data_IF_756304693622
#
_entry.id   IF_756304693622
#
_cell.length_a   1.000
_cell.length_b   1.000
_cell.length_c   1.000
_cell.angle_alpha   90.00
_cell.angle_beta   90.00
_cell.angle_gamma   90.00
#
_symmetry.space_group_name_H-M   'P 1'
#
loop_
_entity.id
_entity.type
_entity.pdbx_description
1 polymer ?
#
# COMPACT_ATOMS: atom_id res chain seq x y z
N UNK A 1 21.42 -3.39 1.23
CA UNK A 1 20.25 -3.24 0.87
C UNK A 1 19.85 -3.33 -0.70
N UNK A 2 20.68 -2.01 -0.90
CA UNK A 2 20.52 -1.55 -2.17
C UNK A 2 20.70 -2.86 -3.61
N UNK A 3 21.84 -3.79 -3.36
CA UNK A 3 21.90 -4.80 -4.16
C UNK A 3 20.77 -5.71 -4.23
N UNK A 4 19.99 -5.67 -2.77
CA UNK A 4 18.90 -6.71 -2.94
C UNK A 4 17.90 -6.18 -3.98
N UNK A 5 17.55 -4.27 -3.65
CA UNK A 5 16.73 -4.06 -4.48
C UNK A 5 16.83 -4.24 -5.71
N UNK A 6 17.75 -3.79 -6.00
CA UNK A 6 18.78 -4.21 -7.51
C UNK A 6 17.80 -5.56 -8.57
N UNK A 7 18.05 -6.74 -7.42
CA UNK A 7 17.78 -8.25 -7.70
C UNK A 7 16.41 -8.17 -7.99
N UNK A 8 15.62 -7.75 -6.98
CA UNK A 8 14.65 -7.71 -6.95
C UNK A 8 13.75 -6.98 -8.07
N UNK A 9 14.06 -5.70 -8.36
CA UNK A 9 14.20 -5.68 -9.98
C UNK A 9 13.85 -6.35 -11.21
N UNK A 10 14.72 -7.15 -11.44
CA UNK A 10 15.05 -8.38 -12.24
C UNK A 10 14.91 -9.61 -12.43
N UNK A 11 14.33 -10.13 -10.85
CA UNK A 11 14.32 -11.30 -10.58
C UNK A 11 13.04 -11.30 -9.59
N UNK A 12 12.45 -12.79 -9.63
CA UNK A 12 11.61 -13.41 -8.42
C UNK A 12 12.53 -13.35 -7.18
N UNK A 13 11.29 -12.97 -6.11
CA UNK A 13 12.42 -13.34 -4.56
C UNK A 13 12.74 -14.43 -4.47
N UNK A 14 12.00 -15.32 -4.92
CA UNK A 14 12.18 -16.96 -4.77
C UNK A 14 13.73 -17.12 -5.33
N UNK A 15 13.54 -17.23 -6.37
CA UNK A 15 15.03 -17.30 -7.12
C UNK A 15 16.03 -16.65 -6.81
N UNK A 16 16.23 -15.57 -5.50
CA UNK A 16 17.14 -14.75 -5.09
C UNK A 16 17.92 -15.01 -4.40
N UNK A 17 19.16 -15.82 -3.97
CA UNK A 17 20.04 -16.41 -2.91
C UNK A 17 20.70 -15.27 -2.22
N UNK A 18 21.16 -15.68 -1.36
CA UNK A 18 21.99 -14.81 -0.06
C UNK A 18 22.97 -14.79 -1.04
N UNK A 19 23.85 -15.71 -1.45
CA UNK A 19 25.17 -15.69 -2.60
C UNK A 19 25.09 -14.78 -3.00
N UNK A 20 23.90 -14.62 -4.10
CA UNK A 20 23.71 -13.83 -5.48
C UNK A 20 23.99 -12.35 -5.09
N UNK A 21 23.21 -12.16 -3.55
CA UNK A 21 22.87 -10.45 -2.97
C UNK A 21 24.78 -10.36 -2.63
N UNK A 22 25.41 -11.14 -1.65
CA UNK A 22 26.75 -10.81 -1.74
C UNK A 22 27.68 -10.79 -3.13
N UNK A 23 27.60 -11.53 -4.05
CA UNK A 23 28.46 -11.32 -5.20
C UNK A 23 27.83 -10.27 -5.61
N UNK A 24 26.48 -9.72 -6.07
CA UNK A 24 26.30 -8.18 -6.56
C UNK A 24 27.06 -6.90 -5.22
N UNK A 25 26.59 -7.33 -4.23
CA UNK A 25 27.07 -5.98 -3.09
C UNK A 25 28.48 -6.12 -2.71
N UNK A 26 29.37 -6.69 -3.11
CA UNK A 26 30.69 -7.08 -2.70
C UNK A 26 31.14 -7.59 -1.07
N UNK A 27 29.73 -7.54 -0.45
CA UNK A 27 30.02 -7.95 0.81
C UNK A 27 30.84 -9.25 1.00
N UNK A 28 31.32 -9.14 2.40
CA UNK A 28 31.73 -10.48 2.95
C UNK A 28 30.54 -11.08 3.35
N UNK A 29 30.98 -12.60 3.63
CA UNK A 29 29.18 -13.44 4.30
C UNK A 29 29.50 -13.36 5.63
N UNK A 30 29.86 -12.38 6.38
CA UNK A 30 29.87 -12.16 7.99
C UNK A 30 29.20 -11.05 8.06
N UNK A 31 29.81 -10.08 7.18
CA UNK A 31 28.79 -8.78 7.04
C UNK A 31 27.26 -9.20 7.02
N UNK A 32 26.85 -9.85 6.07
CA UNK A 32 25.71 -10.12 5.59
C UNK A 32 24.99 -10.62 7.13
N UNK A 33 25.29 -11.71 7.95
CA UNK A 33 24.68 -12.54 8.88
C UNK A 33 25.17 -11.48 9.80
N UNK A 34 25.79 -10.79 9.99
CA UNK A 34 25.47 -9.71 11.16
C UNK A 34 24.56 -8.91 11.33
N UNK A 35 24.45 -8.17 10.39
CA UNK A 35 22.44 -7.68 9.90
C UNK A 35 21.44 -8.66 9.87
N UNK A 36 21.78 -8.77 9.29
CA UNK A 36 20.61 -10.10 9.05
C UNK A 36 20.54 -11.61 8.81
N UNK A 37 19.63 -11.99 10.05
CA UNK A 37 19.89 -13.69 10.07
C UNK A 37 19.52 -14.50 9.09
N UNK A 38 18.70 -14.35 8.02
CA UNK A 38 18.30 -14.35 6.93
C UNK A 38 17.99 -14.10 5.78
N UNK A 39 17.86 -14.20 4.75
CA UNK A 39 17.11 -13.26 3.17
C UNK A 39 15.29 -12.53 3.47
N UNK A 40 14.84 -13.57 4.40
CA UNK A 40 13.60 -13.32 5.10
C UNK A 40 14.01 -11.69 5.92
N UNK A 41 14.82 -11.63 6.82
CA UNK A 41 14.88 -10.87 7.47
C UNK A 41 15.55 -9.52 6.51
N UNK A 42 15.88 -9.59 5.50
CA UNK A 42 16.38 -8.72 5.10
C UNK A 42 15.19 -7.67 4.14
N UNK A 43 14.53 -9.01 3.46
CA UNK A 43 13.44 -8.73 2.79
C UNK A 43 12.41 -7.53 3.85
N UNK A 44 12.48 -8.10 5.26
CA UNK A 44 11.33 -7.68 5.98
C UNK A 44 11.44 -6.29 6.52
N UNK A 45 13.05 -5.83 6.35
CA UNK A 45 13.86 -4.48 6.73
C UNK A 45 13.54 -3.71 5.37
N UNK A 46 13.88 -4.01 4.53
CA UNK A 46 13.16 -3.26 2.78
C UNK A 46 11.48 -3.04 2.98
N UNK A 47 10.62 -3.82 3.61
CA UNK A 47 9.65 -3.86 3.51
C UNK A 47 9.24 -2.54 4.72
N UNK A 48 9.94 -2.47 5.84
CA UNK A 48 9.53 -1.63 6.41
C UNK A 48 10.26 0.08 6.15
N UNK A 49 11.49 -0.10 5.62
CA UNK A 49 12.03 1.07 4.49
C UNK A 49 11.01 1.93 3.72
N UNK A 50 10.44 0.60 2.72
CA UNK A 50 9.47 0.83 1.47
C UNK A 50 8.32 1.69 2.16
N UNK A 51 7.73 1.03 2.90
CA UNK A 51 6.44 1.28 3.54
C UNK A 51 6.53 2.50 4.53
N UNK A 52 7.43 3.01 5.49
CA UNK A 52 8.05 4.41 6.09
C UNK A 52 7.83 5.32 5.32
N UNK A 53 8.64 5.48 4.14
CA UNK A 53 8.44 6.14 3.44
C UNK A 53 6.79 6.92 2.73
N UNK A 54 6.16 5.57 2.99
CA UNK A 54 4.91 5.51 2.28
C UNK A 54 3.56 5.97 3.61
N UNK A 55 4.35 5.95 4.74
CA UNK A 55 3.24 5.95 5.68
C UNK A 55 3.50 8.01 5.57
N UNK A 56 4.76 8.96 5.65
CA UNK A 56 4.73 10.15 4.89
C UNK A 56 3.85 10.69 4.17
N UNK A 57 3.27 10.03 2.70
CA UNK A 57 2.34 9.70 1.49
C UNK A 57 0.68 9.64 2.42
N UNK A 58 1.14 8.87 3.01
CA UNK A 58 -0.71 8.29 3.96
C UNK A 58 -1.12 9.55 4.96
N UNK A 59 0.12 10.43 5.28
CA UNK A 59 -0.10 11.88 6.16
C UNK A 59 -0.99 12.95 5.41
N UNK A 60 -0.67 12.61 4.13
CA UNK A 60 -1.13 13.50 3.03
C UNK A 60 -2.83 12.94 3.01
N UNK A 61 -2.98 12.13 3.30
CA UNK A 61 -4.55 11.28 3.51
C UNK A 61 -5.24 11.49 4.90
N UNK A 62 -4.57 10.83 5.76
CA UNK A 62 -4.61 11.19 7.57
C UNK A 62 -4.17 12.40 7.95
N UNK A 63 -3.92 13.54 7.48
CA UNK A 63 -2.86 14.64 7.42
C UNK A 63 -4.71 15.48 7.24
N UNK A 64 -4.67 17.00 8.35
CA UNK A 64 -5.66 18.08 8.41
C UNK A 64 -5.61 18.84 7.22
N UNK A 65 -5.26 18.31 5.83
CA UNK A 65 -5.75 18.60 4.68
C UNK A 65 -7.40 19.47 4.18
N UNK A 66 -7.39 20.45 4.77
CA UNK A 66 -8.35 21.23 4.62
C UNK A 66 -9.55 20.88 3.50
N UNK A 67 -9.41 19.89 2.85
CA UNK A 67 -10.38 19.83 1.58
C UNK A 67 -11.38 19.07 2.05
N UNK A 68 -12.82 20.25 2.28
CA UNK A 68 -13.81 19.91 2.54
C UNK A 68 -14.70 18.36 1.77
N UNK A 69 -13.85 18.24 0.56
CA UNK A 69 -14.28 17.12 -0.49
C UNK A 69 -14.25 16.03 0.23
N UNK A 70 -15.16 15.10 0.55
CA UNK A 70 -14.35 13.49 1.01
C UNK A 70 -13.68 12.95 -0.10
N UNK A 71 -14.26 12.65 -1.57
CA UNK A 71 -13.98 12.46 -2.96
C UNK A 71 -12.79 12.50 -3.27
N UNK A 72 -12.40 14.05 -3.12
CA UNK A 72 -10.90 14.55 -3.32
C UNK A 72 -9.71 14.00 -2.05
N UNK A 73 -10.01 13.88 -1.19
CA UNK A 73 -9.44 13.16 0.07
C UNK A 73 -9.16 11.58 -0.46
N UNK A 74 -10.05 11.18 -0.43
CA UNK A 74 -9.80 9.36 -1.01
C UNK A 74 -8.89 9.45 -2.44
N UNK A 75 -9.38 10.14 -2.99
CA UNK A 75 -8.16 10.31 -4.35
C UNK A 75 -6.91 10.17 -4.41
N UNK A 76 -6.86 12.02 -3.31
CA UNK A 76 -5.33 11.81 -3.03
C UNK A 76 -4.63 10.60 -2.34
N UNK A 77 -4.88 9.94 -1.60
CA UNK A 77 -5.02 8.98 -0.50
C UNK A 77 -4.74 7.56 -1.51
N UNK A 78 -5.43 7.25 -2.83
CA UNK A 78 -5.32 6.41 -3.41
C UNK A 78 -3.92 6.72 -4.41
N UNK A 79 -4.26 7.95 -4.92
CA UNK A 79 -2.79 8.44 -5.90
C UNK A 79 -1.53 8.19 -4.82
N UNK A 80 -1.57 8.92 -3.72
CA UNK A 80 -0.38 8.29 -2.95
C UNK A 80 0.08 6.90 -2.91
N UNK A 81 -0.88 5.88 -2.84
CA UNK A 81 -0.92 4.48 -3.16
C UNK A 81 0.15 3.87 -3.74
N UNK A 82 -0.70 4.18 -4.84
CA UNK A 82 -0.03 4.17 -6.29
C UNK A 82 1.29 5.01 -6.77
N UNK A 83 1.37 5.85 -6.01
CA UNK A 83 2.94 6.11 -6.25
C UNK A 83 3.36 5.26 -5.31
N UNK A 84 3.52 5.04 -3.92
CA UNK A 84 4.14 4.30 -3.13
C UNK A 84 4.42 3.01 -3.85
N UNK A 85 3.55 1.96 -4.75
CA UNK A 85 3.66 0.89 -5.07
C UNK A 85 4.37 0.86 -6.22
N UNK A 86 4.34 2.06 -7.53
CA UNK A 86 5.58 2.33 -7.97
C UNK A 86 6.29 2.52 -7.97
N UNK A 87 7.06 3.42 -6.75
CA UNK A 87 8.53 3.76 -6.43
C UNK A 87 9.10 2.13 -5.96
N UNK A 88 7.79 1.42 -5.12
CA UNK A 88 8.97 0.29 -4.07
C UNK A 88 8.33 -0.90 -5.39
N UNK A 89 7.72 -1.10 -6.18
CA UNK A 89 7.60 -1.81 -6.93
C UNK A 89 7.75 -3.28 -6.69
N UNK A 90 9.51 -3.36 -6.76
CA UNK A 90 10.42 -4.91 -6.82
C UNK A 90 9.92 -4.86 -4.90
N UNK A 91 10.15 -4.19 -4.15
CA UNK A 91 10.22 -4.80 -3.04
C UNK A 91 8.85 -5.24 -2.48
N UNK A 92 7.62 -4.67 -2.72
CA UNK A 92 6.30 -4.28 -2.48
C UNK A 92 5.64 -5.85 -3.11
N UNK A 93 5.99 -6.16 -4.76
CA UNK A 93 6.13 -7.37 -5.28
C UNK A 93 6.47 -8.57 -4.55
N UNK A 94 7.66 -8.56 -3.68
CA UNK A 94 8.44 -9.71 -3.19
C UNK A 94 7.86 -10.00 -2.18
N UNK A 95 7.23 -8.98 -1.27
CA UNK A 95 6.84 -9.49 0.05
C UNK A 95 5.88 -10.08 -0.26
N UNK A 96 4.16 -9.65 -1.32
CA UNK A 96 2.88 -10.17 -1.26
C UNK A 96 3.42 -11.60 -2.29
N UNK A 97 4.15 -11.83 -2.76
CA UNK A 97 4.72 -13.10 -3.50
C UNK A 97 5.09 -13.81 -2.04
N UNK A 98 6.32 -13.29 -1.07
CA UNK A 98 6.84 -14.24 -0.21
C UNK A 98 5.57 -14.24 0.53
N UNK A 99 4.97 -13.63 1.60
CA UNK A 99 4.03 -14.02 2.38
C UNK A 99 3.01 -15.23 2.53
N UNK A 100 2.98 -15.56 1.25
CA UNK A 100 2.00 -17.27 1.16
C UNK A 100 2.74 -18.25 1.25
N UNK A 101 4.64 -18.32 1.56
CA UNK A 101 5.10 -19.06 1.69
C UNK A 101 5.80 -18.93 2.71
N UNK A 102 6.17 -18.10 3.49
CA UNK A 102 6.72 -17.75 5.14
C UNK A 102 5.62 -17.04 5.58
N UNK A 103 5.66 -17.81 7.07
CA UNK A 103 4.63 -17.21 8.13
C UNK A 103 5.64 -16.20 8.97
N UNK A 104 6.73 -15.56 8.86
CA UNK A 104 7.10 -14.11 9.68
C UNK A 104 7.11 -13.31 8.33
N UNK A 105 7.01 -13.06 7.13
CA UNK A 105 6.72 -12.22 5.95
C UNK A 105 4.92 -12.19 6.12
N UNK A 106 4.19 -13.22 5.86
CA UNK A 106 2.96 -13.18 6.27
C UNK A 106 2.12 -12.38 7.24
N UNK A 107 2.69 -12.52 8.53
CA UNK A 107 2.21 -11.79 9.74
C UNK A 107 3.14 -10.44 9.87
N UNK A 108 4.36 -10.24 9.25
CA UNK A 108 4.95 -8.85 9.10
C UNK A 108 3.56 -8.29 7.80
N UNK A 109 3.28 -8.70 6.56
CA UNK A 109 2.32 -7.91 5.69
C UNK A 109 0.97 -7.60 6.64
N UNK A 110 0.55 -9.00 7.13
CA UNK A 110 -0.65 -8.81 7.14
C UNK A 110 -0.81 -7.33 8.39
N UNK A 111 0.50 -7.49 9.54
CA UNK A 111 0.33 -6.19 10.57
C UNK A 111 0.86 -5.00 9.86
N UNK A 112 1.38 -5.00 8.63
CA UNK A 112 1.35 -3.69 7.68
C UNK A 112 -0.05 -2.71 6.79
N UNK A 113 -1.05 -4.10 6.79
CA UNK A 113 -2.53 -3.91 5.57
C UNK A 113 -3.54 -3.51 7.09
N UNK A 114 -3.31 -3.89 8.46
CA UNK A 114 -3.62 -3.42 9.41
C UNK A 114 -3.70 -2.05 10.16
N UNK A 115 -2.37 -1.72 9.99
CA UNK A 115 -1.57 -0.04 9.99
C UNK A 115 -2.48 0.60 9.19
N UNK A 116 -2.51 0.62 7.94
CA UNK A 116 -3.41 1.09 6.82
C UNK A 116 -4.38 1.11 6.93
N UNK A 117 -5.09 0.08 7.51
CA UNK A 117 -6.86 0.01 7.56
C UNK A 117 -6.96 0.61 8.95
N UNK A 118 -6.22 0.48 10.03
CA UNK A 118 -6.42 1.11 11.29
C UNK A 118 -6.21 3.03 10.87
N UNK A 119 -5.06 3.68 10.19
CA UNK A 119 -5.38 4.82 9.30
C UNK A 119 -6.24 5.29 8.96
N UNK A 120 -6.87 4.60 8.13
CA UNK A 120 -8.16 4.67 6.99
C UNK A 120 -9.34 4.81 8.08
N UNK A 121 -9.49 3.78 8.80
CA UNK A 121 -10.65 4.59 9.79
C UNK A 121 -10.43 5.58 10.90
N UNK A 122 -9.34 6.23 11.30
CA UNK A 122 -8.95 7.18 11.99
C UNK A 122 -9.58 8.41 11.29
N UNK A 123 -9.37 8.38 9.93
CA UNK A 123 -9.83 9.34 8.46
C UNK A 123 -11.21 9.46 9.15
N UNK A 124 -12.24 8.75 9.02
CA UNK A 124 -13.39 8.46 9.43
C UNK A 124 -14.02 9.23 10.50
N UNK A 125 -13.17 9.47 11.88
CA UNK A 125 -13.53 9.70 13.27
C UNK A 125 -13.49 11.19 12.95
N UNK A 126 -15.38 11.69 13.11
CA UNK A 126 -15.70 13.19 12.89
C UNK A 126 -16.25 12.93 11.38
N UNK A 127 -16.39 12.48 10.69
CA UNK A 127 -17.05 12.49 9.10
C UNK A 127 -18.17 12.09 9.72
N UNK A 128 -18.97 13.46 9.68
CA UNK A 128 -20.09 13.02 9.66
C UNK A 128 -21.09 12.60 8.51
N UNK A 129 -20.57 12.88 7.23
CA UNK A 129 -20.87 12.35 5.98
C UNK A 129 -21.45 10.60 5.98
N UNK A 130 -19.85 10.13 6.35
CA UNK A 130 -19.86 8.38 6.35
C UNK A 130 -20.44 8.05 7.56
N UNK A 131 -20.19 8.56 9.28
CA UNK A 131 -21.32 7.99 9.62
C UNK A 131 -22.70 8.05 9.66
N UNK A 132 -23.12 8.94 8.88
CA UNK A 132 -24.74 9.19 8.38
C UNK A 132 -25.12 7.73 7.16
N UNK A 133 -24.23 7.71 6.15
CA UNK A 133 -24.30 6.74 5.28
C UNK A 133 -24.19 5.04 5.48
N UNK A 134 -23.03 5.08 7.27
CA UNK A 134 -22.40 3.79 7.61
C UNK A 134 -22.90 3.45 8.73
N UNK A 135 -24.34 4.60 9.54
CA UNK A 135 -25.22 4.25 9.88
C UNK A 135 -25.88 2.91 10.29
N UNK A 136 -25.23 1.89 11.66
CA UNK A 136 -25.84 1.03 12.07
C UNK A 136 -25.08 -0.67 11.58
N UNK A 137 -24.30 0.04 10.68
CA UNK A 137 -22.92 -1.07 10.45
C UNK A 137 -21.38 -0.79 11.14
N UNK A 138 -20.46 -1.68 11.37
CA UNK A 138 -19.31 -1.65 11.74
C UNK A 138 -18.80 -0.91 10.52
N UNK A 139 -17.56 -0.26 10.24
CA UNK A 139 -16.68 0.47 9.67
C UNK A 139 -15.63 -0.57 9.51
N UNK A 140 -15.26 -0.85 10.46
CA UNK A 140 -13.56 -2.05 10.12
C UNK A 140 -13.70 -2.37 9.15
N UNK A 141 -14.78 -3.98 9.21
CA UNK A 141 -14.81 -5.03 7.84
C UNK A 141 -14.75 -4.25 6.46
N UNK A 142 -15.65 -3.27 6.44
CA UNK A 142 -15.51 -2.28 5.44
C UNK A 142 -14.32 -1.78 4.90
N UNK A 143 -13.16 -1.14 5.53
CA UNK A 143 -11.96 -0.52 5.24
C UNK A 143 -11.11 -1.52 5.01
N UNK A 144 -11.76 -2.69 6.30
CA UNK A 144 -10.43 -3.45 6.10
C UNK A 144 -10.34 -4.46 4.46
N UNK A 145 -11.79 -4.46 3.77
CA UNK A 145 -11.59 -4.77 2.80
C UNK A 145 -11.45 -4.21 1.56
N UNK A 146 -11.69 -2.44 2.12
CA UNK A 146 -10.57 -1.90 0.84
C UNK A 146 -9.71 -1.90 0.91
N UNK A 147 -9.00 -1.65 1.86
CA UNK A 147 -7.58 -1.56 2.06
C UNK A 147 -6.64 -3.18 1.25
N UNK A 148 -7.46 -4.13 1.73
CA UNK A 148 -6.79 -5.54 0.88
C UNK A 148 -7.38 -5.44 -0.67
N UNK A 149 -8.26 -4.51 -0.73
CA UNK A 149 -8.61 -4.46 -2.47
C UNK A 149 -7.79 -3.57 -2.86
N UNK A 150 -7.03 -2.88 -2.25
CA UNK A 150 -5.90 -1.47 -3.13
C UNK A 150 -4.92 -2.24 -2.84
N UNK A 151 -4.32 -3.07 -1.93
CA UNK A 151 -3.26 -3.65 -2.20
C UNK A 151 -2.96 -4.76 -3.59
N UNK A 152 -4.50 -5.63 -3.53
CA UNK A 152 -4.39 -6.77 -5.02
C UNK A 152 -4.00 -5.32 -5.98
N UNK A 153 -5.25 -4.46 -6.05
CA UNK A 153 -5.40 -3.38 -7.36
C UNK A 153 -3.66 -2.67 -7.71
N UNK A 154 -3.35 -2.71 -6.82
CA UNK A 154 -1.95 -1.97 -6.92
C UNK A 154 -0.51 -2.82 -7.06
N UNK A 155 -0.83 -4.84 -6.83
CA UNK A 155 0.45 -5.39 -6.85
C UNK A 155 -0.21 -5.87 -8.37
N UNK A 156 -1.28 -5.98 -8.74
CA UNK A 156 -1.55 -5.77 -10.25
C UNK A 156 -1.19 -5.05 -11.54
N UNK A 157 -1.13 -3.46 -10.78
CA UNK A 157 -0.26 -2.83 -11.54
C UNK A 157 1.35 -2.80 -11.56
N UNK A 158 1.81 -3.03 -10.08
CA UNK A 158 3.03 -3.12 -10.76
C UNK A 158 3.30 -4.40 -11.34
N UNK A 159 2.78 -5.36 -11.66
CA UNK A 159 2.66 -6.71 -12.42
C UNK A 159 2.38 -6.43 -13.99
N UNK A 160 1.70 -4.91 -14.31
CA UNK A 160 1.14 -4.52 -15.51
C UNK A 160 0.27 -5.47 -15.97
N UNK A 161 -0.69 -5.99 -15.46
CA UNK A 161 -1.71 -6.75 -15.56
C UNK A 161 -3.11 -5.84 -15.98
N UNK A 162 -3.62 -6.32 -17.06
CA UNK A 162 -4.85 -5.73 -17.67
C UNK A 162 -5.89 -5.91 -16.63
N UNK A 163 -7.33 -4.90 -16.25
CA UNK A 163 -7.13 -3.76 -16.96
C UNK A 163 -6.16 -2.65 -16.26
N UNK A 164 -5.28 -3.08 -15.45
CA UNK A 164 -4.49 -2.12 -13.98
C UNK A 164 -3.26 -1.80 -14.55
N UNK A 165 -2.70 -1.75 -15.92
CA UNK A 165 -1.59 -1.27 -16.42
C UNK A 165 -1.17 0.25 -16.46
N UNK A 166 -2.27 0.81 -15.97
CA UNK A 166 -2.32 2.16 -15.79
C UNK A 166 -2.45 2.58 -15.17
N UNK A 167 -1.39 4.07 -14.62
CA UNK A 167 -1.96 4.00 -13.32
C UNK A 167 -3.53 5.00 -12.78
N UNK A 168 -3.70 5.49 -13.68
CA UNK A 168 -4.73 6.35 -14.12
C UNK A 168 -6.31 4.90 -13.68
N UNK A 169 -6.45 4.04 -14.75
CA UNK A 169 -6.92 3.29 -14.24
C UNK A 169 -7.58 2.49 -13.05
N UNK A 170 -5.97 2.21 -12.35
CA UNK A 170 -6.03 2.55 -11.00
C UNK A 170 -6.48 3.23 -9.42
N UNK A 171 -6.43 4.36 -10.29
CA UNK A 171 -6.73 5.67 -9.52
C UNK A 171 -8.18 6.05 -9.54
N UNK A 172 -8.37 5.61 -10.73
CA UNK A 172 -10.16 5.99 -10.64
C UNK A 172 -10.96 4.51 -10.39
N UNK A 173 -10.75 3.22 -10.44
CA UNK A 173 -11.65 2.07 -9.85
C UNK A 173 -11.25 2.56 -8.38
N UNK A 174 -10.27 2.50 -7.90
CA UNK A 174 -10.12 2.62 -6.46
C UNK A 174 -10.42 3.88 -5.28
N UNK A 175 -10.87 4.91 -6.34
CA UNK A 175 -11.22 6.23 -5.61
C UNK A 175 -12.69 5.80 -5.86
N UNK A 176 -13.06 5.40 -6.51
CA UNK A 176 -14.68 4.44 -7.09
C UNK A 176 -15.31 4.09 -5.95
N UNK A 177 -14.40 2.78 -5.68
CA UNK A 177 -15.09 1.91 -4.54
C UNK A 177 -14.46 2.55 -3.43
N UNK A 178 -13.88 2.90 -2.99
CA UNK A 178 -14.19 3.68 -1.62
C UNK A 178 -14.94 4.74 -1.81
N UNK A 179 -15.43 5.94 -2.35
CA UNK A 179 -16.34 6.73 -2.29
C UNK A 179 -17.45 5.82 -2.38
N UNK A 180 -18.05 4.61 -3.35
CA UNK A 180 -18.99 4.11 -2.75
C UNK A 180 -19.15 3.57 -1.43
N UNK A 181 -18.41 3.20 -1.56
CA UNK A 181 -18.32 1.53 0.22
C UNK A 181 -18.63 2.98 1.51
N UNK A 182 -18.18 4.03 1.14
CA UNK A 182 -17.86 4.57 2.37
C UNK A 182 -18.88 6.52 2.28
N UNK A 183 -19.49 6.17 1.20
CA UNK A 183 -20.37 7.68 1.13
C UNK A 183 -21.31 7.73 0.11
N UNK A 184 -21.88 6.33 -0.18
CA UNK A 184 -22.68 5.63 -1.17
C UNK A 184 -23.05 6.45 -2.17
N UNK A 185 -22.15 7.22 -3.00
CA UNK A 185 -21.94 7.93 -4.27
C UNK A 185 -21.12 7.79 -4.73
N UNK A 186 -20.95 8.37 -6.19
CA UNK A 186 -19.84 8.29 -6.80
C UNK A 186 -19.46 9.67 -6.88
N UNK A 187 -17.80 10.09 -7.10
CA UNK A 187 -17.09 11.09 -6.82
C UNK A 187 -17.68 11.89 -7.78
N UNK A 188 -18.24 11.83 -9.41
CA UNK A 188 -19.12 12.98 -10.35
C UNK A 188 -20.40 13.27 -9.28
N UNK A 189 -21.27 12.67 -8.34
CA UNK A 189 -22.36 13.48 -7.89
C UNK A 189 -21.79 14.30 -6.33
N UNK A 190 -20.45 14.71 -6.41
CA UNK A 190 -20.00 15.23 -4.94
C UNK A 190 -20.04 16.69 -6.16
N UNK A 191 -21.23 17.56 -6.15
CA UNK A 191 -20.97 18.65 -6.76
C UNK A 191 -19.56 19.55 -6.17
N UNK A 192 -18.99 20.39 -6.76
CA UNK A 192 -18.22 21.30 -5.97
C UNK A 192 -19.08 22.28 -5.57
N UNK A 193 -18.44 22.23 -4.18
CA UNK A 193 -19.10 23.73 -3.10
C UNK A 193 -19.10 25.15 -4.38
N UNK A 194 -20.56 25.71 -4.58
CA UNK A 194 -20.60 27.18 -5.17
C UNK A 194 -19.59 27.90 -4.37
N UNK A 195 -18.42 29.13 -5.27
CA UNK A 195 -18.49 29.93 -4.41
C UNK A 195 -19.68 30.84 -4.35
N UNK A 196 -19.47 31.32 -2.92
CA UNK A 196 -20.21 32.43 -2.58
C UNK A 196 -19.75 33.45 -2.67
#
# INVERSE_FOLDING_TARGET
>A
MQAARELLATHRYADISVAAILAKSGAAKGSFYFYFASKEDLLAALVREAVAGGLGAAELWTGTATTTDPAHAVRDGVAAGAHLWRQQAPVLRAIVEAAGTDSKLDALWRNQMDMFTQAALARLDGDQESATWLAGRDPLPIVAALTWLGERVYYLAATRTPPFDTEQAVIDVLTDAWTLALYGRRPEQIAPARPT
#
